data_IF_381301777886
#
_entry.id   IF_381301777886
#
_cell.length_a   1.000
_cell.length_b   1.000
_cell.length_c   1.000
_cell.angle_alpha   90.00
_cell.angle_beta   90.00
_cell.angle_gamma   90.00
#
_symmetry.space_group_name_H-M   'P 1'
#
loop_
_entity.id
_entity.type
_entity.pdbx_description
1 polymer ?
#
# COMPACT_ATOMS: atom_id res chain seq x y z
N UNK A 1 12.61 -9.75 -25.33
CA UNK A 1 13.24 -10.25 -23.51
C UNK A 1 11.95 -10.32 -22.92
N UNK A 2 11.36 -11.35 -22.14
CA UNK A 2 10.61 -11.77 -20.91
C UNK A 2 11.53 -11.01 -20.04
N UNK A 3 11.28 -9.54 -19.63
CA UNK A 3 12.37 -9.30 -18.45
C UNK A 3 11.11 -9.69 -17.45
N UNK A 4 11.69 -10.36 -16.12
CA UNK A 4 11.31 -11.21 -15.08
C UNK A 4 10.58 -9.98 -14.45
N UNK A 5 9.31 -10.11 -14.12
CA UNK A 5 8.26 -8.88 -13.35
C UNK A 5 8.92 -9.03 -11.85
N UNK A 6 9.69 -8.09 -11.55
CA UNK A 6 9.81 -8.33 -10.32
C UNK A 6 9.08 -7.56 -9.48
N UNK A 7 8.64 -8.31 -7.91
CA UNK A 7 7.53 -8.36 -7.35
C UNK A 7 8.45 -7.79 -5.93
N UNK A 8 7.61 -7.26 -5.01
CA UNK A 8 7.59 -6.47 -4.01
C UNK A 8 6.54 -6.62 -3.22
N UNK A 9 6.55 -6.84 -1.75
CA UNK A 9 5.78 -6.76 -0.21
C UNK A 9 5.21 -5.60 -0.05
N UNK A 10 4.04 -4.60 -0.37
CA UNK A 10 3.98 -3.24 -0.08
C UNK A 10 4.51 -2.77 1.61
N UNK A 11 3.71 -3.84 2.45
CA UNK A 11 4.26 -4.29 3.83
C UNK A 11 5.54 -3.99 4.77
N UNK A 12 6.26 -4.49 3.36
CA UNK A 12 7.83 -4.39 3.19
C UNK A 12 8.36 -3.05 3.02
N UNK A 13 8.14 -2.65 2.53
CA UNK A 13 8.36 -1.18 1.81
C UNK A 13 8.12 0.00 2.84
N UNK A 14 6.94 -0.38 3.34
CA UNK A 14 6.43 0.59 4.42
C UNK A 14 7.64 1.28 5.70
N UNK A 15 7.94 -0.73 5.97
CA UNK A 15 8.85 -0.93 7.27
C UNK A 15 10.59 0.01 6.55
N UNK A 16 10.55 -0.62 5.38
CA UNK A 16 11.90 -0.31 4.91
C UNK A 16 12.02 1.42 4.67
N UNK A 17 10.96 2.18 4.54
CA UNK A 17 10.84 3.36 4.69
C UNK A 17 10.64 4.38 6.02
N UNK A 18 10.23 3.64 6.85
CA UNK A 18 10.06 3.98 8.43
C UNK A 18 11.79 3.76 8.87
N UNK A 19 12.17 2.56 8.55
CA UNK A 19 13.56 2.75 9.02
C UNK A 19 14.16 3.62 8.61
N UNK A 20 14.11 3.32 7.20
CA UNK A 20 15.10 4.55 7.09
C UNK A 20 15.06 6.03 7.11
N UNK A 21 13.59 6.73 7.35
CA UNK A 21 13.48 7.99 8.46
C UNK A 21 14.32 7.82 9.01
N UNK A 22 13.47 6.68 10.39
CA UNK A 22 14.54 6.67 11.72
C UNK A 22 15.99 6.87 11.26
N UNK A 23 16.94 6.20 10.64
CA UNK A 23 18.44 6.99 10.25
C UNK A 23 18.29 7.98 9.82
N UNK A 24 17.81 8.89 9.35
CA UNK A 24 17.83 9.96 9.33
C UNK A 24 17.48 11.06 9.92
N UNK A 25 17.08 10.24 11.11
CA UNK A 25 16.70 11.08 12.38
C UNK A 25 15.04 11.55 12.41
N UNK A 26 14.56 11.23 11.47
CA UNK A 26 13.13 11.42 11.91
C UNK A 26 12.47 10.14 12.33
N UNK A 27 10.96 10.67 13.04
CA UNK A 27 10.50 9.71 13.97
C UNK A 27 9.38 9.39 14.02
N UNK A 28 8.71 8.69 12.58
CA UNK A 28 7.35 8.75 11.68
C UNK A 28 6.08 8.55 13.05
N UNK A 29 5.25 9.24 13.56
CA UNK A 29 4.07 8.57 14.21
C UNK A 29 3.18 7.81 13.17
N UNK A 30 2.57 7.38 13.68
CA UNK A 30 1.56 6.06 13.31
C UNK A 30 0.15 6.86 13.79
N UNK A 31 -0.49 7.69 12.14
CA UNK A 31 -1.51 8.75 12.51
C UNK A 31 -1.97 7.62 12.09
N UNK A 32 -3.25 6.87 13.19
CA UNK A 32 -4.42 6.19 12.60
C UNK A 32 -5.40 7.19 11.68
N UNK A 33 -5.87 7.41 10.72
CA UNK A 33 -6.67 8.21 10.12
C UNK A 33 -8.06 7.66 10.67
N UNK A 34 -9.25 7.76 11.26
CA UNK A 34 -10.49 7.02 11.74
C UNK A 34 -11.18 6.44 9.95
N UNK A 35 -11.41 7.01 9.29
CA UNK A 35 -11.36 6.30 7.93
C UNK A 35 -10.87 6.21 6.82
N UNK A 36 -9.98 6.07 7.25
CA UNK A 36 -8.22 5.74 5.83
C UNK A 36 -7.90 4.55 6.27
N UNK A 37 -8.41 3.27 7.28
CA UNK A 37 -7.61 1.88 7.46
C UNK A 37 -7.10 1.44 5.83
N UNK A 38 -5.35 1.39 5.98
CA UNK A 38 -4.99 0.95 4.52
C UNK A 38 -4.57 2.00 3.84
N UNK A 39 -4.50 3.61 4.13
CA UNK A 39 -4.12 3.93 2.96
C UNK A 39 -2.57 4.07 3.01
N UNK A 40 -1.93 3.92 3.86
CA UNK A 40 -0.35 3.59 3.79
C UNK A 40 0.13 2.30 2.37
N UNK A 41 -0.38 1.26 2.80
CA UNK A 41 -0.73 0.06 1.65
C UNK A 41 -0.61 0.50 0.47
N UNK A 42 -2.10 1.43 0.21
CA UNK A 42 -2.47 1.29 -1.26
C UNK A 42 -1.55 2.39 -1.43
N UNK A 43 -1.17 3.43 -1.00
CA UNK A 43 0.47 4.08 -1.27
C UNK A 43 1.46 3.65 -1.70
N UNK A 44 1.91 2.68 -0.98
CA UNK A 44 3.49 1.45 -1.14
C UNK A 44 2.46 0.89 -2.32
N UNK A 45 1.48 0.82 -2.71
CA UNK A 45 1.14 -0.40 -3.83
C UNK A 45 1.32 0.39 -5.02
N UNK A 46 0.81 1.91 -4.92
CA UNK A 46 0.84 2.71 -6.44
C UNK A 46 2.49 3.13 -6.74
N UNK A 47 3.19 3.22 -5.58
CA UNK A 47 4.71 3.77 -5.27
C UNK A 47 5.25 2.23 -6.47
N UNK A 48 5.10 1.09 -5.91
CA UNK A 48 5.65 0.08 -6.45
C UNK A 48 5.13 -0.01 -7.88
N UNK A 49 4.01 0.00 -8.59
CA UNK A 49 3.61 0.09 -9.62
C UNK A 49 4.16 1.18 -10.49
N UNK A 50 4.34 2.17 -9.89
CA UNK A 50 4.98 3.54 -10.30
C UNK A 50 6.61 3.43 -11.12
N UNK A 51 7.68 2.24 -9.87
CA UNK A 51 8.28 1.93 -10.71
C UNK A 51 8.64 0.37 -11.30
N UNK A 52 7.40 -0.05 -11.54
CA UNK A 52 7.21 -1.22 -12.60
C UNK A 52 7.70 -2.41 -12.00
N UNK A 53 7.40 -2.85 -10.37
CA UNK A 53 7.56 -3.33 -9.39
C UNK A 53 6.03 -3.76 -9.18
N UNK A 54 5.77 -5.19 -9.00
CA UNK A 54 4.30 -6.20 -9.15
C UNK A 54 4.20 -6.03 -7.52
N UNK A 55 3.29 -5.15 -6.92
CA UNK A 55 3.11 -5.37 -5.74
C UNK A 55 2.00 -7.16 -5.56
N UNK A 56 3.11 -7.25 -4.15
CA UNK A 56 2.83 -8.59 -3.97
C UNK A 56 1.67 -8.89 -2.64
N UNK A 57 0.32 -8.10 -2.93
CA UNK A 57 -1.29 -8.46 -2.65
C UNK A 57 -1.48 -9.84 -1.70
N UNK A 58 -1.51 -9.89 -0.61
CA UNK A 58 -2.27 -11.22 -0.46
C UNK A 58 -3.74 -11.13 -0.41
N UNK A 59 -4.40 -12.24 -0.78
CA UNK A 59 -5.71 -12.59 -1.41
C UNK A 59 -6.78 -11.46 -0.81
N UNK A 60 -6.64 -11.06 1.19
CA UNK A 60 -7.02 -10.66 1.95
C UNK A 60 -7.61 -9.29 1.83
N UNK A 61 -6.53 -8.51 1.45
CA UNK A 61 -5.80 -7.36 1.17
C UNK A 61 -6.46 -6.45 -0.14
N UNK A 62 -7.17 -7.50 -1.59
CA UNK A 62 -7.46 -7.76 -2.68
C UNK A 62 -9.21 -7.15 -2.22
N UNK A 63 -9.46 -7.74 -1.23
CA UNK A 63 -10.78 -7.70 -0.92
C UNK A 63 -11.26 -6.58 -0.38
N UNK A 64 -10.66 -5.98 0.26
CA UNK A 64 -10.87 -4.55 0.96
C UNK A 64 -11.16 -3.27 0.02
N UNK A 65 -9.96 -2.89 -1.35
CA UNK A 65 -10.35 -2.28 -2.52
C UNK A 65 -10.84 -2.89 -3.05
N UNK A 66 -12.04 -3.79 -3.43
CA UNK A 66 -13.10 -4.07 -4.54
C UNK A 66 -14.15 -4.31 -3.43
N UNK A 67 -14.28 -4.25 -2.41
CA UNK A 67 -15.79 -4.25 -1.30
C UNK A 67 -16.10 -2.52 -1.14
N UNK A 68 -14.89 -1.17 -1.08
CA UNK A 68 -14.99 -0.52 -0.81
C UNK A 68 -15.32 0.86 -2.04
N UNK A 69 -15.17 0.31 -3.17
CA UNK A 69 -15.43 0.60 -4.49
C UNK A 69 -16.78 0.28 -5.03
N UNK A 70 -17.03 -0.64 -4.33
CA UNK A 70 -18.51 -1.59 -4.93
C UNK A 70 -19.64 -1.02 -3.90
N UNK A 71 -19.30 -0.72 -2.63
CA UNK A 71 -20.51 -0.19 -1.54
C UNK A 71 -20.49 1.28 -2.09
N UNK A 72 -19.77 1.90 -2.38
CA UNK A 72 -19.60 3.56 -3.08
C UNK A 72 -20.47 3.22 -4.40
N UNK A 73 -20.32 2.61 -5.07
CA UNK A 73 -21.56 2.52 -6.37
C UNK A 73 -22.80 1.95 -6.02
N UNK A 74 -23.20 1.08 -4.97
CA UNK A 74 -24.37 1.11 -4.57
C UNK A 74 -24.99 1.57 -3.16
N UNK A 75 -24.13 2.28 -2.60
CA UNK A 75 -24.77 3.01 -1.67
C UNK A 75 -24.47 4.63 -1.40
N UNK A 76 -24.32 4.91 -3.18
CA UNK A 76 -24.04 6.30 -2.99
C UNK A 76 -25.08 7.60 -2.20
N UNK A 77 -24.16 8.00 -0.99
CA UNK A 77 -24.47 9.15 -0.51
C UNK A 77 -24.33 10.56 -1.50
#
# INVERSE_FOLDING_TARGET
MSGKRQSYDPYALIRDVEALLVERGLWPEHVTLPDEPGLRVQGACMLLRGLGIEPLMRYEDAIDENHSAYNRRIHGD
#
